data_IF_135878373513
#
_entry.id   IF_135878373513
#
_cell.length_a   1.000
_cell.length_b   1.000
_cell.length_c   1.000
_cell.angle_alpha   90.00
_cell.angle_beta   90.00
_cell.angle_gamma   90.00
#
_symmetry.space_group_name_H-M   'P 1'
#
loop_
_entity.id
_entity.type
_entity.pdbx_description
1 polymer ?
#
# COMPACT_ATOMS: atom_id res chain seq x y z
N UNK A 1 17.35 -35.68 50.74
CA UNK A 1 17.51 -34.66 49.58
C UNK A 1 16.52 -34.92 48.08
N UNK A 2 15.88 -33.78 47.51
CA UNK A 2 14.90 -33.83 46.83
C UNK A 2 15.94 -33.99 45.65
N UNK A 3 15.99 -34.45 44.29
CA UNK A 3 16.70 -34.59 42.79
C UNK A 3 16.25 -32.98 42.24
N UNK A 4 16.86 -32.43 42.29
CA UNK A 4 16.35 -31.25 41.22
C UNK A 4 16.37 -31.68 39.44
N UNK A 5 15.75 -32.03 38.90
CA UNK A 5 15.21 -32.10 37.72
C UNK A 5 15.56 -31.12 36.62
N UNK A 6 16.75 -31.12 35.51
CA UNK A 6 17.07 -30.17 34.77
C UNK A 6 15.64 -29.83 33.98
N UNK A 7 15.54 -28.66 33.58
CA UNK A 7 14.74 -27.84 32.49
C UNK A 7 15.53 -27.49 31.77
N UNK A 8 14.95 -28.33 30.96
CA UNK A 8 15.56 -28.29 28.97
C UNK A 8 15.31 -26.95 29.00
N UNK A 9 15.52 -25.97 28.88
CA UNK A 9 15.66 -24.80 27.83
C UNK A 9 15.69 -24.82 26.17
N UNK A 10 14.27 -25.07 25.81
CA UNK A 10 14.09 -25.18 24.36
C UNK A 10 14.35 -23.89 24.22
N UNK A 11 15.23 -23.48 22.97
CA UNK A 11 15.72 -22.39 22.18
C UNK A 11 14.85 -22.32 21.03
N UNK A 12 13.82 -21.85 21.02
CA UNK A 12 13.49 -20.97 20.19
C UNK A 12 14.18 -20.90 18.82
N UNK A 13 14.44 -21.61 17.86
CA UNK A 13 15.16 -20.41 17.08
C UNK A 13 14.23 -20.11 15.90
N UNK A 14 14.02 -18.82 16.36
CA UNK A 14 13.13 -17.87 15.19
C UNK A 14 13.86 -18.09 13.73
N UNK A 15 13.35 -18.91 12.76
CA UNK A 15 13.80 -18.92 11.81
C UNK A 15 14.18 -17.49 11.35
N UNK A 16 15.05 -17.17 10.78
CA UNK A 16 15.33 -16.10 9.96
C UNK A 16 13.99 -15.39 9.10
N UNK A 17 13.63 -14.34 9.66
CA UNK A 17 12.71 -14.33 8.53
C UNK A 17 12.82 -14.09 7.08
N UNK A 18 12.85 -15.11 6.17
CA UNK A 18 12.98 -15.25 5.22
C UNK A 18 12.49 -14.02 4.26
N UNK A 19 13.63 -13.22 3.85
CA UNK A 19 13.66 -12.35 3.13
C UNK A 19 12.99 -12.12 1.81
N UNK A 20 12.04 -10.92 2.19
CA UNK A 20 10.95 -11.52 1.00
C UNK A 20 11.41 -10.91 -0.93
N UNK A 21 12.18 -11.88 -1.10
CA UNK A 21 13.12 -12.10 -2.67
C UNK A 21 12.05 -11.79 -3.63
N UNK A 22 10.59 -12.23 -3.72
CA UNK A 22 9.52 -13.01 -4.90
C UNK A 22 10.13 -13.53 -5.60
N UNK A 23 9.89 -14.05 -6.68
CA UNK A 23 10.00 -15.04 -7.18
C UNK A 23 10.81 -14.69 -8.43
N UNK A 24 11.96 -15.88 -8.85
CA UNK A 24 12.56 -15.70 -9.84
C UNK A 24 11.72 -15.14 -11.40
N UNK A 25 12.55 -13.86 -11.78
CA UNK A 25 11.33 -13.72 -13.30
C UNK A 25 12.15 -14.50 -14.15
N UNK A 26 11.16 -15.44 -14.91
CA UNK A 26 11.20 -16.16 -15.98
C UNK A 26 10.86 -15.78 -17.30
N UNK A 27 10.48 -16.33 -18.14
CA UNK A 27 9.99 -16.13 -19.57
C UNK A 27 8.75 -16.18 -19.81
N UNK A 28 7.92 -17.37 -18.74
CA UNK A 28 6.43 -17.73 -18.66
C UNK A 28 6.32 -16.37 -17.70
N UNK A 29 6.66 -16.25 -16.36
CA UNK A 29 6.33 -15.13 -15.64
C UNK A 29 6.04 -13.38 -15.92
N UNK A 30 6.92 -12.90 -17.13
CA UNK A 30 7.62 -11.49 -16.91
C UNK A 30 6.77 -10.93 -17.91
N UNK A 31 5.38 -11.23 -18.33
CA UNK A 31 4.50 -10.27 -18.86
C UNK A 31 3.70 -10.67 -17.69
N UNK A 32 3.30 -10.85 -16.36
CA UNK A 32 2.51 -11.14 -15.53
C UNK A 32 2.62 -10.15 -14.39
N UNK A 33 4.56 -10.31 -14.47
CA UNK A 33 5.18 -9.77 -13.51
C UNK A 33 5.24 -7.80 -14.26
N UNK A 34 5.22 -8.01 -15.15
CA UNK A 34 4.98 -6.52 -15.64
C UNK A 34 3.85 -6.01 -15.61
N UNK A 35 2.74 -6.97 -15.79
CA UNK A 35 1.51 -6.26 -15.52
C UNK A 35 1.19 -5.88 -14.46
N UNK A 36 1.34 -6.58 -13.25
CA UNK A 36 0.79 -6.48 -11.84
C UNK A 36 2.05 -4.91 -11.67
N UNK A 37 3.15 -4.90 -12.01
CA UNK A 37 4.01 -3.66 -11.53
C UNK A 37 3.21 -2.34 -12.77
N UNK A 38 3.17 -2.71 -13.33
CA UNK A 38 1.71 -1.39 -14.37
C UNK A 38 0.64 -1.26 -14.00
N UNK A 39 0.17 -1.96 -13.27
CA UNK A 39 -1.21 -1.71 -12.39
C UNK A 39 -1.03 -0.92 -11.35
N UNK A 40 0.21 -0.92 -10.43
CA UNK A 40 0.24 -0.31 -9.64
C UNK A 40 0.94 0.96 -9.55
N UNK A 41 1.72 0.83 -10.04
CA UNK A 41 2.16 2.28 -11.06
C UNK A 41 0.97 3.09 -11.49
N UNK A 42 -0.16 2.41 -12.46
CA UNK A 42 -1.24 3.38 -12.64
C UNK A 42 -2.07 3.63 -11.72
N UNK A 43 -2.46 3.56 -10.75
CA UNK A 43 -2.62 3.62 -9.69
C UNK A 43 -2.34 4.74 -9.20
N UNK A 44 -1.40 4.49 -8.77
CA UNK A 44 -0.74 6.06 -8.16
C UNK A 44 -0.33 6.69 -8.92
N UNK A 45 -0.21 6.95 -10.05
CA UNK A 45 -0.48 7.94 -11.57
C UNK A 45 -1.87 8.71 -11.69
N UNK A 46 -2.88 7.86 -11.51
CA UNK A 46 -4.38 8.08 -11.20
C UNK A 46 -4.76 8.89 -10.16
N UNK A 47 -4.27 8.54 -9.28
CA UNK A 47 -4.59 9.04 -8.15
C UNK A 47 -4.09 10.68 -7.86
N UNK A 48 -2.81 10.62 -8.07
CA UNK A 48 -2.15 11.47 -8.65
C UNK A 48 -2.57 12.62 -9.43
N UNK A 49 -3.43 12.31 -10.34
CA UNK A 49 -4.31 13.04 -11.71
C UNK A 49 -5.55 13.38 -10.85
N UNK A 50 -5.77 12.52 -10.02
CA UNK A 50 -7.60 12.96 -9.49
C UNK A 50 -8.43 12.24 -10.55
N UNK A 51 -7.82 11.03 -11.34
CA UNK A 51 -8.64 10.40 -12.51
C UNK A 51 -9.23 9.22 -11.83
N UNK A 52 -10.18 9.77 -10.88
CA UNK A 52 -10.72 8.25 -9.98
C UNK A 52 -11.59 7.03 -10.80
N UNK A 53 -12.17 7.51 -11.75
CA UNK A 53 -12.61 6.55 -12.90
C UNK A 53 -11.73 5.58 -13.29
N UNK A 54 -10.36 6.17 -13.89
CA UNK A 54 -9.47 5.54 -13.71
C UNK A 54 -8.77 4.28 -13.45
N UNK A 55 -8.54 5.24 -12.02
CA UNK A 55 -8.15 4.33 -10.79
C UNK A 55 -8.73 3.18 -10.15
N UNK A 56 -10.36 3.42 -10.44
CA UNK A 56 -11.13 2.22 -10.05
C UNK A 56 -10.85 1.44 -10.88
N UNK A 57 -10.74 0.85 -11.78
CA UNK A 57 -10.46 -0.11 -12.98
C UNK A 57 -9.37 -1.03 -12.88
N UNK A 58 -8.61 -0.85 -12.00
CA UNK A 58 -7.62 -1.20 -11.69
C UNK A 58 -7.91 -2.73 -10.70
N UNK A 59 -9.32 -2.41 -9.82
CA UNK A 59 -9.60 -2.94 -8.82
C UNK A 59 -10.93 -3.83 -8.94
N UNK A 60 -10.63 -5.62 -8.21
CA UNK A 60 -12.06 -5.69 -8.16
C UNK A 60 -13.04 -5.22 -7.19
N UNK A 61 -14.40 -6.15 -7.68
CA UNK A 61 -15.49 -4.98 -7.07
C UNK A 61 -15.66 -5.12 -5.74
N UNK A 62 -15.19 -6.36 -5.11
CA UNK A 62 -14.58 -6.05 -3.35
C UNK A 62 -12.67 -6.47 -2.90
N UNK A 63 -12.50 -5.33 -2.23
CA UNK A 63 -11.10 -5.32 -1.86
C UNK A 63 -10.73 -5.92 -0.31
N UNK A 64 -9.62 -6.18 -0.45
CA UNK A 64 -9.42 -6.06 1.28
C UNK A 64 -8.56 -5.15 1.66
N UNK A 65 -8.30 -3.81 2.95
CA UNK A 65 -7.96 -3.15 2.81
C UNK A 65 -7.02 -2.80 4.39
N UNK A 66 -5.95 -2.55 4.33
CA UNK A 66 -5.34 -2.49 5.27
C UNK A 66 -4.19 -1.27 5.62
N UNK A 67 -4.91 -0.17 6.01
CA UNK A 67 -4.40 1.04 6.13
C UNK A 67 -4.12 1.11 7.35
N UNK A 68 -4.13 0.55 8.77
CA UNK A 68 -4.52 0.64 10.27
C UNK A 68 -3.33 1.37 10.64
N UNK A 69 -1.54 1.15 9.76
CA UNK A 69 -0.85 1.74 10.89
C UNK A 69 -0.62 3.14 10.11
N UNK A 70 -1.65 3.39 8.88
CA UNK A 70 -1.12 5.16 8.69
C UNK A 70 -2.37 5.30 9.27
N UNK A 71 -3.78 5.42 9.41
CA UNK A 71 -5.10 5.88 9.33
C UNK A 71 -5.80 5.15 10.96
N UNK A 72 -5.04 3.98 11.59
CA UNK A 72 -6.01 3.96 12.59
C UNK A 72 -6.82 2.37 12.26
N UNK A 73 -7.84 2.38 12.82
CA UNK A 73 -8.99 1.78 12.89
C UNK A 73 -8.33 -0.57 12.61
N UNK A 74 -9.67 -0.81 11.99
CA UNK A 74 -9.84 -2.22 11.57
C UNK A 74 -9.24 -2.52 10.10
N UNK A 75 -7.97 -3.86 10.05
CA UNK A 75 -8.28 -4.20 8.37
C UNK A 75 -10.01 -4.76 8.12
N UNK A 76 -10.27 -4.25 6.90
CA UNK A 76 -11.48 -3.68 6.21
C UNK A 76 -11.60 -4.74 5.15
N UNK A 77 -12.66 -5.52 4.64
CA UNK A 77 -13.17 -6.01 3.17
C UNK A 77 -14.26 -4.75 2.62
N UNK A 78 -14.00 -4.28 1.76
CA UNK A 78 -15.00 -3.54 1.24
C UNK A 78 -15.35 -3.27 -0.15
N UNK A 79 -16.53 -2.61 -0.64
CA UNK A 79 -16.24 -2.63 -2.41
C UNK A 79 -15.55 -1.32 -2.67
N UNK A 80 -15.00 -1.94 -3.86
CA UNK A 80 -13.67 -0.79 -4.17
C UNK A 80 -14.05 0.74 -4.79
N UNK A 81 -15.28 0.67 -4.70
CA UNK A 81 -16.13 2.13 -4.89
C UNK A 81 -15.87 3.21 -3.58
N UNK A 82 -15.87 2.30 -2.49
CA UNK A 82 -16.22 3.46 -1.04
C UNK A 82 -14.25 3.48 -0.44
N UNK A 83 -13.35 2.42 -1.03
CA UNK A 83 -11.88 2.73 -1.17
C UNK A 83 -12.01 3.65 -2.14
N UNK A 84 -12.42 4.42 -3.61
CA UNK A 84 -11.49 5.40 -4.68
C UNK A 84 -12.76 6.48 -3.80
N UNK A 85 -14.07 6.27 -2.98
CA UNK A 85 -15.06 7.69 -2.22
C UNK A 85 -14.03 8.55 -0.97
N UNK A 86 -13.24 7.14 -0.69
CA UNK A 86 -12.41 7.49 0.66
C UNK A 86 -11.36 8.59 0.25
N UNK A 87 -10.57 8.04 -0.94
CA UNK A 87 -9.23 8.21 -1.14
C UNK A 87 -10.07 9.72 -2.43
N UNK A 88 -11.27 9.78 -3.19
CA UNK A 88 -11.38 11.43 -3.29
C UNK A 88 -12.20 12.41 -2.50
N UNK A 89 -12.33 11.76 -1.29
CA UNK A 89 -13.25 12.92 -0.96
C UNK A 89 -11.65 13.50 0.44
N UNK A 90 -10.94 12.88 0.49
CA UNK A 90 -9.63 13.55 1.29
C UNK A 90 -8.46 13.84 -0.02
N UNK A 91 -8.20 13.61 -1.05
CA UNK A 91 -7.11 13.76 -1.83
C UNK A 91 -7.93 14.83 -3.28
N UNK A 92 -8.97 15.94 -2.68
CA UNK A 92 -9.36 16.67 -3.68
C UNK A 92 -8.63 17.44 -4.65
N UNK A 93 -9.03 18.40 -5.70
CA UNK A 93 -8.16 18.89 -6.83
C UNK A 93 -7.33 20.03 -6.16
N UNK A 94 -7.55 20.71 -4.53
CA UNK A 94 -6.66 21.35 -4.20
C UNK A 94 -5.55 20.90 -3.08
N UNK A 95 -5.56 19.40 -2.81
CA UNK A 95 -4.69 18.70 -2.15
C UNK A 95 -3.65 18.19 -2.95
N UNK A 96 -2.69 19.05 -4.13
CA UNK A 96 -1.84 18.10 -4.79
C UNK A 96 -1.28 16.98 -3.96
N UNK A 97 -1.00 15.85 -4.91
CA UNK A 97 -0.62 14.89 -4.30
C UNK A 97 0.58 14.51 -5.09
N UNK A 98 1.58 12.97 -4.53
CA UNK A 98 2.32 12.51 -5.75
C UNK A 98 2.82 11.36 -5.02
N UNK A 99 2.80 10.30 -5.94
CA UNK A 99 3.37 8.51 -5.26
C UNK A 99 4.51 8.13 -6.26
N UNK A 100 5.15 7.68 -5.22
CA UNK A 100 6.61 7.16 -6.51
C UNK A 100 6.60 5.52 -5.64
N UNK A 101 6.94 4.54 -6.26
CA UNK A 101 6.72 3.44 -5.90
C UNK A 101 7.93 2.53 -6.50
N UNK A 102 8.54 1.61 -5.87
CA UNK A 102 9.90 0.65 -6.43
C UNK A 102 10.22 -0.35 -5.51
N UNK A 103 11.25 -1.21 -6.23
CA UNK A 103 11.22 -2.84 -5.28
C UNK A 103 10.66 -3.51 -5.17
N UNK A 104 10.04 -3.57 -6.40
CA UNK A 104 8.28 -4.66 -6.65
C UNK A 104 9.37 -5.56 -6.88
N UNK A 105 8.42 -7.07 -5.66
CA UNK A 105 8.76 -8.71 -5.60
C UNK A 105 7.64 -8.84 -5.72
N UNK A 106 7.50 -9.96 -6.66
CA UNK A 106 6.22 -10.79 -6.77
C UNK A 106 6.34 -12.33 -6.46
N UNK A 107 5.67 -12.42 -5.93
CA UNK A 107 5.64 -13.86 -5.43
C UNK A 107 3.99 -14.52 -5.88
N UNK A 108 4.02 -15.90 -6.36
CA UNK A 108 2.92 -15.93 -7.10
C UNK A 108 2.25 -17.24 -6.50
N UNK A 109 1.21 -16.74 -6.19
CA UNK A 109 0.47 -17.75 -5.01
C UNK A 109 -0.42 -18.82 -5.80
N UNK A 110 0.03 -19.54 -7.10
CA UNK A 110 -0.58 -19.94 -8.30
C UNK A 110 -0.65 -19.50 -9.41
N UNK A 111 -1.46 -20.61 -10.80
CA UNK A 111 -1.54 -19.73 -11.67
C UNK A 111 -2.48 -18.31 -11.60
N UNK A 112 -3.55 -18.13 -10.50
CA UNK A 112 -4.29 -17.07 -10.76
C UNK A 112 -4.05 -15.90 -9.82
N UNK A 113 -3.23 -16.38 -9.01
CA UNK A 113 -3.08 -15.10 -7.57
C UNK A 113 -1.21 -14.65 -7.34
N UNK A 114 -1.72 -13.65 -6.70
CA UNK A 114 -0.09 -13.47 -6.74
C UNK A 114 -0.07 -12.23 -5.72
N UNK A 115 1.18 -11.90 -4.62
CA UNK A 115 1.59 -10.90 -4.40
C UNK A 115 2.62 -9.75 -4.28
N UNK A 116 2.12 -9.14 -4.51
CA UNK A 116 3.61 -8.12 -4.65
C UNK A 116 4.07 -6.77 -3.54
N UNK A 117 5.18 -6.79 -3.18
CA UNK A 117 5.82 -6.29 -2.16
C UNK A 117 6.30 -5.29 -2.91
N UNK A 118 6.07 -3.83 -2.64
CA UNK A 118 6.99 -2.79 -3.34
C UNK A 118 7.32 -2.10 -1.65
N UNK A 119 8.07 -0.63 -2.55
CA UNK A 119 8.62 0.69 -1.09
C UNK A 119 7.49 1.81 -1.55
N UNK A 120 6.44 2.38 -1.04
CA UNK A 120 6.55 4.07 -1.39
C UNK A 120 6.72 4.71 -0.91
N UNK A 121 6.80 5.89 -1.71
CA UNK A 121 7.07 6.98 -1.36
C UNK A 121 6.12 8.36 -1.73
N UNK A 122 5.16 8.81 -0.53
CA UNK A 122 4.13 9.89 -1.39
C UNK A 122 4.46 11.37 -0.45
N UNK A 123 3.86 12.11 -1.24
CA UNK A 123 3.34 13.43 -0.18
C UNK A 123 2.11 14.06 -0.57
N UNK A 124 1.46 14.59 0.41
CA UNK A 124 0.86 15.55 -0.19
C UNK A 124 0.93 17.18 0.00
N UNK A 125 0.48 17.82 -0.78
CA UNK A 125 0.41 19.44 -0.22
C UNK A 125 -0.45 20.30 -0.57
N UNK A 126 -0.73 20.96 0.70
CA UNK A 126 -1.87 22.15 0.66
C UNK A 126 -1.92 23.23 1.10
N UNK A 127 -1.91 24.54 0.06
CA UNK A 127 -1.58 25.91 0.12
C UNK A 127 -2.18 26.53 1.53
N UNK A 128 -3.39 25.94 2.19
CA UNK A 128 -3.57 26.33 3.04
C UNK A 128 -2.80 26.19 4.60
N UNK A 129 -2.37 24.49 4.12
CA UNK A 129 -1.15 24.26 5.59
C UNK A 129 0.21 25.07 5.89
N UNK A 130 0.35 26.54 4.92
CA UNK A 130 0.93 27.01 5.53
C UNK A 130 1.06 28.47 6.48
N UNK A 131 -0.51 28.06 6.67
CA UNK A 131 -0.71 29.36 7.74
C UNK A 131 -0.55 28.69 9.00
N UNK A 132 0.38 29.29 9.80
CA UNK A 132 0.36 29.12 11.27
C UNK A 132 -0.88 28.21 11.72
N UNK A 133 -1.82 28.46 11.84
CA UNK A 133 -3.01 28.19 12.67
C UNK A 133 -3.32 26.49 11.79
N UNK A 134 -2.97 26.50 10.92
CA UNK A 134 -2.54 25.20 10.31
C UNK A 134 -1.59 24.18 10.32
N UNK A 135 -0.33 24.42 10.92
CA UNK A 135 1.33 23.97 11.51
C UNK A 135 1.97 24.89 10.63
N UNK A 136 2.07 25.40 9.35
CA UNK A 136 2.49 26.62 9.29
C UNK A 136 3.50 26.04 7.92
N UNK A 137 3.36 24.64 7.54
CA UNK A 137 4.18 23.86 6.46
C UNK A 137 2.80 23.32 5.27
N UNK A 138 3.01 23.66 4.15
CA UNK A 138 1.89 23.04 3.23
C UNK A 138 2.27 21.59 2.75
N UNK A 139 3.63 20.77 3.69
CA UNK A 139 3.43 19.61 3.10
C UNK A 139 3.83 18.45 3.82
N UNK A 140 3.28 17.13 3.79
CA UNK A 140 3.07 16.24 4.65
C UNK A 140 3.84 14.98 3.49
N UNK A 141 5.03 14.11 4.04
CA UNK A 141 5.43 13.24 3.72
C UNK A 141 5.69 11.73 4.19
N UNK A 142 5.41 10.65 3.60
CA UNK A 142 5.05 9.45 4.40
C UNK A 142 5.98 8.60 3.33
N UNK A 143 6.65 7.63 3.80
CA UNK A 143 7.14 6.52 2.86
C UNK A 143 6.91 5.22 3.92
N UNK A 144 7.22 3.61 3.13
CA UNK A 144 7.05 2.39 3.58
C UNK A 144 6.68 0.95 3.08
N UNK A 145 6.53 0.42 3.02
CA UNK A 145 6.18 -1.21 2.39
C UNK A 145 4.58 -0.69 2.05
N UNK A 146 4.24 -1.59 0.76
CA UNK A 146 3.38 -1.93 0.67
C UNK A 146 3.19 -3.09 0.06
N UNK A 147 1.50 -3.80 0.43
CA UNK A 147 1.75 -5.04 -0.33
C UNK A 147 0.32 -5.08 -1.12
N UNK A 148 0.17 -5.66 -2.11
CA UNK A 148 -0.79 -5.89 -2.84
C UNK A 148 -0.99 -7.28 -3.27
N UNK A 149 -2.48 -7.50 -2.99
CA UNK A 149 -2.82 -8.98 -3.57
C UNK A 149 -3.20 -8.84 -5.01
N UNK A 150 -3.41 -9.65 -5.82
CA UNK A 150 -3.59 -9.89 -7.04
C UNK A 150 -4.26 -10.93 -7.98
N UNK A 151 -5.36 -10.85 -8.29
CA UNK A 151 -5.89 -12.11 -8.74
C UNK A 151 -5.97 -11.94 -10.29
N UNK A 152 -6.16 -13.30 -11.24
CA UNK A 152 -6.45 -13.18 -12.42
C UNK A 152 -8.12 -13.28 -12.80
N UNK A 153 -8.40 -12.13 -13.70
CA UNK A 153 -10.10 -11.87 -13.84
C UNK A 153 -10.23 -11.21 -15.33
N UNK A 154 -10.41 -12.95 -16.06
CA UNK A 154 -10.30 -12.64 -17.60
C UNK A 154 -8.87 -13.06 -18.16
N UNK A 155 -8.61 -11.95 -18.64
CA UNK A 155 -7.41 -11.88 -19.71
C UNK A 155 -5.94 -11.55 -18.28
N UNK A 156 -6.62 -10.80 -17.75
CA UNK A 156 -5.57 -9.93 -16.76
C UNK A 156 -5.42 -9.80 -15.17
N UNK A 157 -4.89 -9.15 -14.77
CA UNK A 157 -4.13 -8.99 -13.46
C UNK A 157 -5.47 -8.08 -12.66
N UNK A 158 -5.87 -8.33 -11.74
CA UNK A 158 -6.61 -7.12 -10.62
C UNK A 158 -6.22 -7.43 -9.17
N UNK A 159 -6.39 -5.88 -8.79
CA UNK A 159 -5.95 -6.11 -7.39
C UNK A 159 -7.08 -6.68 -6.21
N UNK A 160 -6.89 -6.95 -5.89
CA UNK A 160 -7.58 -7.66 -4.64
C UNK A 160 -7.83 -7.49 -3.15
N UNK A 161 -6.44 -7.03 -3.37
CA UNK A 161 -5.97 -6.37 -1.98
C UNK A 161 -5.14 -4.80 -1.61
N UNK A 162 -5.21 -4.46 -0.91
CA UNK A 162 -4.06 -3.32 -0.51
C UNK A 162 -3.73 -2.71 0.87
N UNK A 163 -2.42 -3.11 1.38
CA UNK A 163 -2.08 -2.57 2.25
C UNK A 163 -0.64 -1.48 2.62
N UNK A 164 -0.75 -0.77 3.80
CA UNK A 164 0.44 0.14 3.52
C UNK A 164 1.04 0.34 4.84
N UNK A 165 1.96 0.01 5.40
CA UNK A 165 2.58 0.42 6.62
C UNK A 165 3.81 1.34 6.68
N UNK A 166 3.43 2.14 6.80
CA UNK A 166 4.50 3.80 7.01
C UNK A 166 5.91 3.38 7.72
N UNK A 167 6.88 3.69 7.25
CA UNK A 167 7.99 3.28 8.09
C UNK A 167 8.18 4.68 8.92
N UNK A 168 7.60 5.45 8.13
CA UNK A 168 8.86 7.13 8.86
C UNK A 168 7.57 8.32 8.18
N UNK A 169 7.03 9.29 8.25
CA UNK A 169 6.31 10.07 8.07
C UNK A 169 7.02 11.62 8.69
N UNK A 170 6.97 12.51 7.99
CA UNK A 170 7.22 13.63 8.58
C UNK A 170 6.33 14.95 8.01
N UNK A 171 6.46 16.10 8.16
CA UNK A 171 6.10 17.23 8.03
C UNK A 171 4.37 17.81 8.56
N UNK A 172 3.50 18.82 7.95
CA UNK A 172 2.18 18.83 8.32
C UNK A 172 1.57 17.87 8.62
N UNK A 173 0.66 17.62 9.51
CA UNK A 173 -0.22 16.14 9.69
C UNK A 173 -1.55 17.33 9.60
N UNK A 174 -1.91 18.46 9.43
CA UNK A 174 -2.12 18.87 9.33
C UNK A 174 -3.12 18.92 7.91
N UNK A 175 -2.37 18.72 7.35
CA UNK A 175 -2.25 18.55 5.26
C UNK A 175 -2.87 17.21 5.51
N UNK A 176 -1.95 16.29 6.28
CA UNK A 176 -2.66 14.74 6.21
C UNK A 176 -4.23 14.70 6.06
N UNK A 177 -4.53 15.15 7.45
CA UNK A 177 -5.78 14.79 7.81
C UNK A 177 -6.76 15.62 7.39
N UNK A 178 -6.37 17.01 7.16
CA UNK A 178 -7.40 17.77 6.35
C UNK A 178 -7.34 17.44 4.92
N UNK A 179 -9.02 17.15 4.22
CA UNK A 179 -9.70 17.18 3.17
C UNK A 179 -9.26 18.53 2.71
N UNK A 180 -9.00 18.52 1.41
CA UNK A 180 -8.79 19.46 0.37
C UNK A 180 -10.43 20.09 0.26
N UNK A 181 -10.58 21.84 0.60
CA UNK A 181 -12.14 22.29 -0.01
C UNK A 181 -12.88 22.30 -1.22
#
# INVERSE_FOLDING_TARGET
MPSLKPLALAALLAAPAAAQSGDPITAETAADVTEMIRIADAIDAAVDAKDWPLARLYFADTIDVDFTALAGGEPATIPADALIEGWSSNLTAEKASFHLRGNHRVTFDGPDAATMHSHGYAWNRMEAGADPANGGEPLWEVWGPYTHGFARIGDGWTVTSMAFAPTAQRGNFWVRDTPGS
#
